data_IF_025637465356
#
_entry.id   IF_025637465356
#
_cell.length_a   1.000
_cell.length_b   1.000
_cell.length_c   1.000
_cell.angle_alpha   90.00
_cell.angle_beta   90.00
_cell.angle_gamma   90.00
#
_symmetry.space_group_name_H-M   'P 1'
#
loop_
_entity.id
_entity.type
_entity.pdbx_description
1 polymer ?
#
# COMPACT_ATOMS: atom_id res chain seq x y z
N UNK A 1 -7.46 26.98 -36.05
CA UNK A 1 -7.90 26.75 -34.00
C UNK A 1 -8.10 25.27 -33.97
N UNK A 2 -6.99 25.03 -33.73
CA UNK A 2 -6.67 23.33 -32.98
C UNK A 2 -7.36 23.39 -31.89
N UNK A 3 -8.71 22.67 -32.03
CA UNK A 3 -9.47 22.02 -30.94
C UNK A 3 -8.54 21.50 -30.01
N UNK A 4 -8.11 21.87 -28.04
CA UNK A 4 -7.85 21.50 -27.37
C UNK A 4 -7.85 19.96 -26.94
N UNK A 5 -8.76 19.46 -27.55
CA UNK A 5 -9.38 18.61 -27.20
C UNK A 5 -9.24 16.97 -28.83
N UNK A 6 -8.43 17.84 -29.70
CA UNK A 6 -7.74 16.92 -30.81
C UNK A 6 -6.78 15.51 -30.63
N UNK A 7 -6.11 15.38 -29.43
CA UNK A 7 -5.42 14.51 -29.74
C UNK A 7 -5.21 13.85 -28.28
N UNK A 8 -5.79 12.63 -27.82
CA UNK A 8 -5.07 11.25 -27.73
C UNK A 8 -3.74 10.53 -28.43
N UNK A 9 -2.80 11.14 -28.79
CA UNK A 9 -1.92 10.77 -28.79
C UNK A 9 -0.58 11.27 -27.77
N UNK A 10 -0.36 10.52 -27.16
CA UNK A 10 0.81 10.41 -26.38
C UNK A 10 1.48 9.89 -26.95
N UNK A 11 2.89 10.32 -27.01
CA UNK A 11 4.23 10.04 -27.44
C UNK A 11 4.86 10.78 -26.42
N UNK A 12 5.77 9.61 -25.55
CA UNK A 12 6.52 9.49 -24.84
C UNK A 12 7.73 9.61 -25.23
N UNK A 13 8.36 11.30 -25.72
CA UNK A 13 9.63 11.00 -25.67
C UNK A 13 11.19 11.21 -24.81
N UNK A 14 10.81 10.86 -23.91
CA UNK A 14 11.66 10.90 -22.61
C UNK A 14 12.08 9.41 -22.03
N UNK A 15 13.28 9.20 -22.45
CA UNK A 15 14.10 7.60 -22.48
C UNK A 15 14.07 7.74 -21.33
N UNK A 16 14.17 7.92 -20.03
CA UNK A 16 14.15 8.06 -18.41
C UNK A 16 12.44 7.44 -18.01
N UNK A 17 11.09 8.29 -18.76
CA UNK A 17 9.84 7.51 -18.65
C UNK A 17 9.84 6.42 -19.46
N UNK A 18 10.37 5.71 -20.71
CA UNK A 18 9.89 4.71 -21.09
C UNK A 18 9.36 3.17 -20.30
N UNK A 19 8.71 3.34 -19.96
CA UNK A 19 8.21 2.14 -19.77
C UNK A 19 7.22 1.30 -21.01
N UNK A 20 7.74 0.19 -21.63
CA UNK A 20 8.13 -0.44 -22.87
C UNK A 20 6.60 -1.14 -22.70
N UNK A 21 6.01 -1.39 -21.35
CA UNK A 21 4.92 -1.82 -20.76
C UNK A 21 3.45 -1.94 -21.38
N UNK A 22 2.69 -2.55 -21.32
CA UNK A 22 1.16 -2.57 -21.93
C UNK A 22 -0.03 -1.65 -20.67
N UNK A 23 -0.08 -0.52 -21.41
CA UNK A 23 -1.64 0.08 -21.04
C UNK A 23 -2.17 -1.15 -20.47
N UNK A 24 -2.65 -1.11 -19.07
CA UNK A 24 -3.53 -2.45 -18.69
C UNK A 24 -5.26 -1.96 -18.76
N UNK A 25 -5.08 -0.13 -17.81
CA UNK A 25 -6.59 0.60 -17.55
C UNK A 25 -6.04 1.73 -18.20
N UNK A 26 -7.12 2.81 -18.10
CA UNK A 26 -7.35 3.93 -17.78
C UNK A 26 -8.31 4.46 -16.98
N UNK A 27 -8.38 4.92 -16.05
CA UNK A 27 -9.24 5.15 -14.64
C UNK A 27 -9.34 6.85 -14.34
N UNK A 28 -10.50 7.04 -14.03
CA UNK A 28 -10.98 8.50 -13.44
C UNK A 28 -10.82 8.41 -12.00
N UNK A 29 -10.64 9.68 -11.35
CA UNK A 29 -11.00 9.27 -9.67
C UNK A 29 -11.91 10.59 -9.50
N UNK A 30 -13.42 10.88 -9.38
CA UNK A 30 -13.84 11.83 -9.49
C UNK A 30 -13.77 13.10 -9.99
N UNK A 31 -13.72 12.65 -11.84
CA UNK A 31 -13.86 13.29 -12.75
C UNK A 31 -12.52 14.45 -12.81
N UNK A 32 -12.02 14.65 -11.86
CA UNK A 32 -10.69 15.32 -11.67
C UNK A 32 -9.00 15.14 -11.65
N UNK A 33 -8.71 12.98 -11.49
CA UNK A 33 -7.81 12.78 -11.57
C UNK A 33 -7.81 11.55 -12.70
N UNK A 34 -6.83 11.82 -13.83
CA UNK A 34 -7.11 10.24 -15.48
C UNK A 34 -5.46 9.62 -14.87
N UNK A 35 -5.72 8.83 -14.17
CA UNK A 35 -4.60 7.67 -14.14
C UNK A 35 -4.49 6.78 -15.31
N UNK A 36 -3.22 6.66 -15.74
CA UNK A 36 -2.61 5.71 -16.48
C UNK A 36 -2.21 4.50 -15.86
N UNK A 37 -2.49 3.43 -15.82
CA UNK A 37 -1.80 2.32 -15.09
C UNK A 37 -1.31 1.40 -16.02
N UNK A 38 -0.39 1.23 -16.69
CA UNK A 38 0.57 0.02 -17.24
C UNK A 38 0.79 -0.95 -16.30
N UNK A 39 1.62 -2.36 -16.82
CA UNK A 39 2.25 -3.47 -16.16
C UNK A 39 3.02 -2.67 -14.97
N UNK A 40 3.35 -2.27 -15.09
CA UNK A 40 4.85 -1.56 -14.27
C UNK A 40 5.01 0.04 -13.58
N UNK A 41 3.64 0.13 -14.20
CA UNK A 41 3.85 1.62 -13.94
C UNK A 41 2.64 2.74 -13.80
N UNK A 42 2.62 3.64 -12.98
CA UNK A 42 1.56 4.23 -12.93
C UNK A 42 1.53 5.78 -13.21
N UNK A 43 1.21 6.35 -14.11
CA UNK A 43 0.84 7.81 -15.13
C UNK A 43 -0.30 8.35 -14.42
N UNK A 44 -0.02 9.69 -14.00
CA UNK A 44 -0.77 11.09 -13.92
C UNK A 44 -1.11 11.69 -15.19
N UNK A 45 -2.04 12.29 -15.85
CA UNK A 45 -2.71 12.59 -17.07
C UNK A 45 -2.95 13.85 -16.42
N UNK A 46 -2.28 14.94 -16.61
CA UNK A 46 -2.55 16.52 -16.67
C UNK A 46 -3.49 17.32 -18.12
N UNK A 47 -4.14 17.08 -18.14
CA UNK A 47 -4.97 17.49 -19.35
C UNK A 47 -4.89 19.18 -19.35
N UNK A 48 -4.70 19.54 -20.74
CA UNK A 48 -5.23 21.06 -20.64
C UNK A 48 -5.84 22.13 -19.87
N UNK A 49 -7.02 21.67 -19.64
CA UNK A 49 -7.79 22.28 -18.89
C UNK A 49 -7.54 22.16 -17.66
N UNK A 50 -6.77 21.07 -16.65
CA UNK A 50 -6.37 21.12 -15.27
C UNK A 50 -4.85 22.09 -15.27
N UNK A 51 -4.32 22.25 -16.47
CA UNK A 51 -2.93 22.95 -16.50
C UNK A 51 -3.41 24.64 -16.24
N UNK A 52 -4.53 24.74 -17.27
CA UNK A 52 -4.79 25.86 -17.91
C UNK A 52 -6.44 26.08 -17.56
N UNK A 53 -6.92 26.01 -16.72
CA UNK A 53 -8.33 26.04 -15.87
C UNK A 53 -9.25 27.18 -16.71
N UNK A 54 -8.77 28.50 -16.80
CA UNK A 54 -9.05 29.69 -17.63
C UNK A 54 -9.16 29.35 -18.87
N UNK A 55 -8.22 28.73 -19.11
CA UNK A 55 -8.29 28.52 -20.98
C UNK A 55 -7.68 29.95 -21.95
N UNK A 56 -6.16 30.42 -20.88
CA UNK A 56 -5.48 31.88 -21.44
C UNK A 56 -4.74 31.58 -22.57
N UNK A 57 -4.60 30.41 -22.70
CA UNK A 57 -3.53 29.74 -23.65
C UNK A 57 -4.21 28.73 -24.24
N UNK A 58 -4.11 29.23 -25.67
CA UNK A 58 -5.19 27.90 -26.63
C UNK A 58 -4.05 26.96 -27.19
N UNK A 59 -2.76 27.10 -26.78
CA UNK A 59 -1.79 25.58 -27.27
C UNK A 59 -1.32 25.62 -26.02
N UNK A 60 -1.82 25.26 -25.13
CA UNK A 60 -1.79 24.69 -23.43
C UNK A 60 -2.29 23.27 -23.85
N UNK A 61 -0.99 22.14 -23.92
CA UNK A 61 -1.03 20.69 -24.11
C UNK A 61 -1.35 19.68 -23.09
N UNK A 62 -1.34 18.58 -23.10
CA UNK A 62 -1.28 17.84 -22.25
C UNK A 62 0.06 17.23 -21.81
N UNK A 63 0.15 16.96 -20.33
CA UNK A 63 1.13 16.50 -20.06
C UNK A 63 0.96 15.37 -19.17
N UNK A 64 1.80 14.33 -18.79
CA UNK A 64 1.68 13.15 -17.84
C UNK A 64 2.78 13.34 -17.31
N UNK A 65 2.62 12.73 -15.96
CA UNK A 65 3.79 12.48 -14.61
C UNK A 65 3.67 11.03 -14.56
N UNK A 66 5.16 10.21 -13.75
CA UNK A 66 5.35 9.37 -13.49
C UNK A 66 5.51 8.97 -12.13
N UNK A 67 4.18 8.51 -11.32
CA UNK A 67 4.21 9.20 -9.96
C UNK A 67 4.15 7.68 -9.37
N UNK A 68 4.14 6.48 -9.91
CA UNK A 68 4.60 5.08 -9.25
C UNK A 68 6.03 4.05 -10.51
N UNK A 69 6.30 3.41 -10.03
CA UNK A 69 7.66 2.64 -10.69
C UNK A 69 6.93 1.28 -10.59
N UNK A 70 5.07 0.96 -10.02
CA UNK A 70 4.83 -0.22 -9.51
C UNK A 70 3.39 -0.17 -10.46
N UNK A 71 3.41 -1.83 -10.83
CA UNK A 71 1.76 -1.18 -12.06
C UNK A 71 1.11 -2.15 -11.41
N UNK A 72 -0.09 -2.17 -12.45
CA UNK A 72 -1.39 -2.87 -11.88
C UNK A 72 -0.92 -4.54 -12.51
N UNK A 73 0.47 -5.00 -12.84
CA UNK A 73 1.12 -6.33 -12.36
C UNK A 73 0.89 -6.49 -10.72
N UNK A 74 1.26 -5.85 -10.26
CA UNK A 74 1.73 -5.79 -8.88
C UNK A 74 0.42 -5.58 -8.01
N UNK A 75 0.31 -6.80 -6.99
CA UNK A 75 -0.66 -6.79 -6.08
C UNK A 75 -1.33 -5.87 -5.46
N UNK A 76 -0.32 -5.03 -5.15
CA UNK A 76 -0.80 -3.58 -4.35
C UNK A 76 -1.22 -3.15 -5.29
N UNK A 77 -1.76 -2.50 -6.16
CA UNK A 77 -2.16 -1.92 -7.33
C UNK A 77 -3.75 -2.58 -8.10
N UNK A 78 -3.00 -3.57 -8.32
CA UNK A 78 -4.53 -4.48 -9.11
C UNK A 78 -5.73 -5.03 -7.81
N UNK A 79 -5.08 -5.99 -6.60
CA UNK A 79 -5.91 -6.00 -5.26
C UNK A 79 -6.43 -4.97 -4.42
N UNK A 80 -6.26 -3.75 -4.19
CA UNK A 80 -6.34 -2.38 -3.70
C UNK A 80 -7.21 -1.62 -4.96
N UNK A 81 -6.65 -0.85 -5.45
CA UNK A 81 -7.22 0.23 -6.10
C UNK A 81 -8.33 -0.24 -7.62
N UNK A 82 -7.27 -1.10 -8.82
CA UNK A 82 -8.32 -1.84 -9.70
C UNK A 82 -9.57 -2.47 -9.41
N UNK A 83 -9.33 -3.83 -8.63
CA UNK A 83 -10.13 -4.66 -8.14
C UNK A 83 -11.43 -3.55 -7.33
N UNK A 84 -10.89 -2.81 -6.16
CA UNK A 84 -12.31 -1.99 -5.49
C UNK A 84 -12.68 -1.50 -6.27
N UNK A 85 -12.03 -0.23 -7.11
CA UNK A 85 -13.08 0.63 -8.28
C UNK A 85 -14.00 -0.08 -8.96
N UNK A 86 -13.29 -1.02 -9.45
CA UNK A 86 -14.45 -1.75 -10.53
C UNK A 86 -15.96 -1.98 -9.04
N UNK A 87 -15.59 -3.30 -8.17
CA UNK A 87 -16.50 -3.14 -7.42
C UNK A 87 -17.43 -2.46 -6.75
N UNK A 88 -16.83 -0.81 -6.32
CA UNK A 88 -17.18 0.36 -6.08
C UNK A 88 -18.39 0.86 -7.24
N UNK A 89 -17.73 1.02 -8.03
CA UNK A 89 -18.30 1.61 -9.31
C UNK A 89 -19.42 0.54 -9.52
N UNK A 90 -19.55 -0.69 -9.90
CA UNK A 90 -20.97 -1.91 -9.90
C UNK A 90 -21.77 -1.37 -8.80
N UNK A 91 -21.06 -1.13 -7.80
CA UNK A 91 -22.68 -1.56 -6.30
C UNK A 91 -22.91 -0.01 -5.39
N UNK A 92 -22.09 0.96 -5.91
CA UNK A 92 -22.53 2.36 -5.15
C UNK A 92 -22.89 3.28 -6.32
N UNK A 93 -24.14 4.08 -5.88
CA UNK A 93 -24.50 4.96 -6.99
C UNK A 93 -23.90 6.25 -7.12
N UNK A 94 -23.48 7.00 -8.17
CA UNK A 94 -22.38 7.98 -7.33
C UNK A 94 -22.59 9.34 -6.80
N UNK A 95 -24.23 9.34 -6.05
CA UNK A 95 -24.55 10.48 -5.47
C UNK A 95 -24.45 9.67 -3.82
N UNK A 96 -23.66 8.84 -3.52
CA UNK A 96 -23.47 7.42 -2.19
C UNK A 96 -22.09 8.12 -1.89
N UNK A 97 -21.68 7.38 -0.71
CA UNK A 97 -20.47 8.00 -0.24
C UNK A 97 -18.95 7.06 -1.19
N UNK A 98 -19.86 6.89 -2.62
CA UNK A 98 -18.27 6.52 -3.72
C UNK A 98 -17.28 7.74 -3.93
N UNK A 99 -17.60 8.82 -4.42
CA UNK A 99 -16.51 9.97 -4.10
C UNK A 99 -15.53 9.66 -3.01
N UNK A 100 -16.22 9.88 -2.15
CA UNK A 100 -15.41 9.82 -0.72
C UNK A 100 -14.11 8.40 -0.57
N UNK A 101 -14.91 7.58 -1.17
CA UNK A 101 -14.70 5.72 -0.92
C UNK A 101 -13.40 5.98 -1.89
N UNK A 102 -13.07 6.30 -3.52
CA UNK A 102 -12.43 6.37 -4.45
C UNK A 102 -11.64 6.66 -3.72
N UNK A 103 -11.76 8.03 -3.46
CA UNK A 103 -10.20 9.15 -2.81
C UNK A 103 -9.60 8.52 -1.49
N UNK A 104 -10.20 7.74 -0.86
CA UNK A 104 -9.40 7.10 0.45
C UNK A 104 -9.02 6.07 0.03
N UNK A 105 -9.24 5.08 -0.97
CA UNK A 105 -8.83 4.02 -1.68
C UNK A 105 -7.37 4.49 -2.00
N UNK A 106 -7.69 5.25 -3.38
CA UNK A 106 -6.46 5.87 -3.80
C UNK A 106 -5.35 6.31 -2.90
N UNK A 107 -5.64 6.94 -1.77
CA UNK A 107 -4.92 7.52 -1.07
C UNK A 107 -4.00 6.63 0.02
N UNK A 108 -4.58 5.54 0.36
CA UNK A 108 -4.39 4.33 0.94
C UNK A 108 -3.69 3.36 -0.63
N UNK A 109 -4.27 3.20 -1.00
CA UNK A 109 -2.90 3.02 -2.07
C UNK A 109 -1.58 3.56 -2.41
N UNK A 110 -2.16 4.91 -2.54
CA UNK A 110 -0.76 5.69 -2.27
C UNK A 110 0.59 5.87 -1.57
N UNK A 111 -0.20 5.51 0.02
CA UNK A 111 0.81 4.74 0.86
C UNK A 111 1.39 3.82 0.71
N UNK A 112 0.78 2.62 0.18
CA UNK A 112 1.10 1.41 0.22
C UNK A 112 2.02 1.30 -0.99
N UNK A 113 2.11 2.11 -1.85
CA UNK A 113 3.10 2.25 -3.00
C UNK A 113 4.52 2.50 -2.13
N UNK A 114 4.20 3.62 -1.28
CA UNK A 114 5.08 3.90 -1.09
C UNK A 114 6.06 3.45 0.07
N UNK A 115 5.07 2.94 0.70
CA UNK A 115 5.63 1.73 1.91
C UNK A 115 6.67 0.45 0.84
N UNK A 116 5.92 -0.05 -0.27
CA UNK A 116 6.54 -0.97 -1.28
C UNK A 116 7.90 -0.66 -1.30
N UNK A 117 7.66 1.05 -2.43
CA UNK A 117 9.06 2.00 -2.70
C UNK A 117 10.58 1.52 -1.52
N UNK A 118 9.97 2.09 -0.49
CA UNK A 118 10.98 1.90 0.48
C UNK A 118 11.43 0.16 0.68
N UNK A 119 10.55 -0.48 0.61
CA UNK A 119 11.18 -1.58 1.30
C UNK A 119 12.02 -2.40 -0.13
N UNK A 120 11.10 -2.13 -1.71
CA UNK A 120 11.98 -1.98 -2.80
C UNK A 120 13.48 -1.70 -2.72
N UNK A 121 13.74 -0.68 -2.73
CA UNK A 121 14.91 0.35 -2.28
C UNK A 121 16.25 -0.41 -1.31
N UNK A 122 15.59 -0.88 -0.09
CA UNK A 122 16.50 -1.88 0.75
C UNK A 122 17.02 -2.97 -0.14
N UNK A 123 15.88 -3.85 -0.72
CA UNK A 123 15.82 -5.09 -0.41
C UNK A 123 16.87 -5.59 -2.30
N UNK A 124 16.55 -4.59 -2.90
CA UNK A 124 17.41 -4.50 -4.33
C UNK A 124 18.92 -4.09 -4.02
N UNK A 125 19.73 -4.00 -3.42
CA UNK A 125 20.64 -3.59 -3.01
C UNK A 125 21.27 -4.71 -2.56
N UNK A 126 20.78 -5.90 -1.61
CA UNK A 126 21.15 -6.89 -1.11
C UNK A 126 22.53 -7.76 -1.51
N UNK A 127 21.74 -7.81 -2.87
CA UNK A 127 22.48 -9.17 -3.18
C UNK A 127 23.57 -8.32 -3.89
N UNK A 128 24.31 -7.04 -4.05
CA UNK A 128 25.37 -6.24 -4.44
C UNK A 128 25.99 -6.23 -3.18
N UNK A 129 25.34 -5.93 -1.94
CA UNK A 129 26.43 -5.45 -0.71
C UNK A 129 26.61 -6.66 -0.17
N UNK A 130 25.71 -8.15 -0.42
CA UNK A 130 26.10 -9.19 -0.19
C UNK A 130 27.80 -9.40 -0.74
N UNK A 131 27.63 -9.64 -2.34
CA UNK A 131 28.91 -9.31 -2.93
C UNK A 131 29.90 -9.04 -2.54
N UNK A 132 29.61 -7.77 -2.59
CA UNK A 132 30.95 -6.36 -2.60
C UNK A 132 31.43 -7.08 -1.00
N UNK A 133 30.94 -7.60 0.21
CA UNK A 133 31.47 -8.14 1.13
C UNK A 133 31.88 -9.37 1.62
N UNK A 134 31.47 -10.23 0.93
CA UNK A 134 32.35 -11.56 0.68
C UNK A 134 33.72 -11.18 -0.03
N UNK A 135 33.60 -10.60 -1.42
CA UNK A 135 34.65 -9.99 -2.08
C UNK A 135 35.79 -9.46 -0.90
N UNK A 136 35.66 -8.13 -0.43
CA UNK A 136 36.23 -8.05 0.78
C UNK A 136 36.82 -8.57 1.74
N UNK A 137 36.14 -9.57 2.48
CA UNK A 137 36.94 -10.52 3.24
C UNK A 137 37.54 -11.88 2.55
N UNK A 138 37.16 -12.07 1.35
CA UNK A 138 38.31 -12.94 0.92
C UNK A 138 39.25 -12.50 0.43
N UNK A 139 39.69 -10.88 -0.36
CA UNK A 139 40.45 -10.41 -0.34
C UNK A 139 41.51 -10.03 0.46
N UNK A 140 40.82 -10.07 2.16
CA UNK A 140 41.29 -9.99 2.62
C UNK A 140 41.84 -10.83 4.19
N UNK A 141 41.65 -11.88 3.63
CA UNK A 141 41.47 -13.29 4.98
C UNK A 141 43.06 -12.81 5.61
N UNK A 142 43.48 -12.93 5.10
CA UNK A 142 45.48 -12.76 5.93
C UNK A 142 45.69 -11.72 5.81
N UNK A 143 44.89 -10.59 6.06
CA UNK A 143 45.60 -9.38 6.23
C UNK A 143 44.91 -8.98 8.21
N UNK A 144 45.94 -8.20 8.85
CA UNK A 144 45.03 -7.39 10.09
C UNK A 144 44.30 -6.93 10.15
N UNK A 145 44.12 -6.27 8.74
CA UNK A 145 42.65 -5.21 8.63
C UNK A 145 41.48 -5.72 7.79
N UNK A 146 40.73 -5.36 7.60
CA UNK A 146 39.49 -5.78 6.61
C UNK A 146 39.01 -3.90 6.76
N UNK A 147 38.89 -4.00 5.04
CA UNK A 147 38.28 -2.37 5.02
C UNK A 147 36.92 -2.46 5.03
N UNK A 148 36.27 -1.45 5.06
CA UNK A 148 34.96 -0.91 5.85
C UNK A 148 34.08 -1.83 4.23
N UNK A 149 33.27 -2.53 5.06
CA UNK A 149 32.10 -3.39 4.48
C UNK A 149 31.27 -2.56 3.28
N UNK A 150 30.39 -3.13 2.69
CA UNK A 150 29.72 -2.43 0.89
C UNK A 150 28.40 -2.30 2.70
N UNK A 151 27.87 -1.01 2.62
CA UNK A 151 26.66 -0.92 3.19
C UNK A 151 25.33 -0.54 2.15
N UNK A 152 24.41 -0.91 2.92
CA UNK A 152 22.95 -0.40 2.09
C UNK A 152 22.96 1.00 2.12
N UNK A 153 22.59 2.21 1.06
CA UNK A 153 22.28 3.39 0.96
C UNK A 153 21.27 4.00 1.68
N UNK A 154 21.06 4.32 2.02
CA UNK A 154 19.51 5.36 2.27
C UNK A 154 19.26 4.80 3.73
N UNK A 155 19.52 3.34 3.98
CA UNK A 155 18.93 2.41 4.63
C UNK A 155 17.94 2.80 5.91
N UNK A 156 18.54 3.72 6.96
CA UNK A 156 17.85 4.11 8.07
C UNK A 156 16.89 5.29 7.44
N UNK A 157 16.95 6.05 6.63
CA UNK A 157 15.88 6.84 6.18
C UNK A 157 15.10 6.51 5.52
N UNK A 158 14.87 5.46 5.02
CA UNK A 158 14.36 4.53 3.92
C UNK A 158 13.24 3.57 5.26
N UNK A 159 14.03 2.47 6.12
CA UNK A 159 13.27 2.20 6.95
C UNK A 159 12.42 3.24 8.08
N UNK A 160 13.27 3.99 8.41
CA UNK A 160 12.36 5.15 9.32
C UNK A 160 10.74 5.88 8.57
N UNK A 161 11.25 6.01 7.09
CA UNK A 161 10.06 6.60 6.48
C UNK A 161 9.15 5.09 6.23
N UNK A 162 9.76 4.46 5.98
CA UNK A 162 8.06 3.22 5.86
C UNK A 162 7.44 3.00 6.97
N UNK A 163 8.39 3.13 8.27
CA UNK A 163 7.27 2.91 9.38
C UNK A 163 6.23 4.56 9.68
N UNK A 164 6.94 5.79 9.21
CA UNK A 164 6.08 6.73 9.02
C UNK A 164 5.05 6.88 8.42
N UNK A 165 4.64 5.91 7.24
CA UNK A 165 4.05 5.99 6.35
C UNK A 165 3.37 4.90 6.98
N UNK A 166 3.94 4.00 7.12
CA UNK A 166 2.75 2.61 7.44
C UNK A 166 2.03 2.75 8.73
N UNK A 167 2.33 3.67 9.57
CA UNK A 167 1.52 3.92 10.47
C UNK A 167 0.60 5.38 10.52
N UNK A 168 0.77 5.95 9.41
CA UNK A 168 -0.29 7.29 9.00
C UNK A 168 -1.60 5.90 7.96
N UNK A 169 -1.05 4.92 7.21
CA UNK A 169 -1.45 4.02 6.38
C UNK A 169 -2.82 2.73 7.34
N UNK A 170 -2.26 2.78 8.60
CA UNK A 170 -2.71 2.12 9.42
C UNK A 170 -3.91 2.71 10.66
N UNK A 171 -3.89 4.05 10.38
CA UNK A 171 -4.32 5.33 10.89
C UNK A 171 -5.42 5.32 10.10
N UNK A 172 -4.90 5.79 8.45
CA UNK A 172 -6.57 5.53 7.34
C UNK A 172 -7.13 4.69 7.30
N UNK A 173 -6.36 3.18 7.13
CA UNK A 173 -7.40 2.00 7.35
C UNK A 173 -8.58 1.96 8.08
N UNK A 174 -8.48 2.93 9.63
CA UNK A 174 -9.56 3.11 10.89
C UNK A 174 -10.58 4.21 10.22
N UNK A 175 -10.26 5.17 9.50
CA UNK A 175 -10.92 6.37 8.57
C UNK A 175 -11.81 5.47 7.96
N UNK A 176 -11.45 4.89 7.09
CA UNK A 176 -12.33 3.83 6.11
C UNK A 176 -13.17 3.47 6.38
N UNK A 177 -12.93 2.40 7.89
CA UNK A 177 -13.58 1.89 8.34
C UNK A 177 -15.17 2.93 8.79
N UNK A 178 -14.89 3.96 9.25
CA UNK A 178 -15.44 5.00 9.49
C UNK A 178 -16.56 5.77 8.46
N UNK A 179 -16.06 5.76 7.83
CA UNK A 179 -17.17 6.15 6.32
C UNK A 179 -18.78 4.82 6.34
N UNK A 180 -18.29 3.53 6.59
CA UNK A 180 -19.07 2.88 6.75
C UNK A 180 -19.72 2.17 7.95
N UNK A 181 -19.25 2.69 8.81
CA UNK A 181 -19.54 2.56 10.27
C UNK A 181 -19.78 4.14 11.15
N UNK A 182 -20.42 4.33 12.02
CA UNK A 182 -20.68 5.11 13.29
C UNK A 182 -19.57 5.38 14.07
N UNK A 183 -17.87 4.77 13.64
CA UNK A 183 -16.73 4.42 14.49
C UNK A 183 -15.91 5.91 14.84
N UNK A 184 -16.26 6.18 16.27
CA UNK A 184 -15.86 7.39 16.69
C UNK A 184 -14.38 7.77 16.51
N UNK A 185 -14.29 8.43 15.79
CA UNK A 185 -12.47 8.92 15.35
C UNK A 185 -12.51 10.19 15.85
N UNK A 186 -12.35 10.31 17.36
CA UNK A 186 -11.51 11.80 17.41
C UNK A 186 -10.27 11.89 17.30
N UNK A 187 -9.69 13.18 17.30
CA UNK A 187 -7.95 13.65 16.73
C UNK A 187 -7.56 12.98 17.72
N UNK A 188 -7.59 12.60 18.95
CA UNK A 188 -6.29 12.14 19.53
C UNK A 188 -6.79 10.76 20.04
N UNK A 189 -7.74 9.99 19.40
CA UNK A 189 -8.07 8.65 19.21
C UNK A 189 -7.60 7.78 18.17
N UNK A 190 -7.06 8.47 17.40
CA UNK A 190 -7.01 7.79 15.70
C UNK A 190 -6.09 6.63 15.85
N UNK A 191 -4.81 6.69 16.66
CA UNK A 191 -4.37 5.53 17.02
C UNK A 191 -4.80 4.57 18.15
N UNK A 192 -5.50 4.23 18.76
CA UNK A 192 -6.31 4.06 19.71
C UNK A 192 -6.90 2.36 19.25
N UNK A 193 -5.85 1.48 18.09
CA UNK A 193 -6.78 0.75 17.45
C UNK A 193 -7.57 -0.36 18.25
N UNK A 194 -6.94 -1.18 19.46
CA UNK A 194 -7.44 -1.36 20.89
C UNK A 194 -9.11 -1.35 21.05
N UNK A 195 -8.98 0.16 21.25
CA UNK A 195 -10.76 0.97 21.37
C UNK A 195 -11.61 0.63 20.06
N UNK A 196 -11.03 0.76 19.04
CA UNK A 196 -11.23 1.20 17.75
C UNK A 196 -12.18 -0.23 17.39
N UNK A 197 -11.29 -1.37 17.46
CA UNK A 197 -11.58 -2.71 17.47
C UNK A 197 -12.86 -2.97 18.42
N UNK A 198 -12.76 -2.80 19.70
CA UNK A 198 -13.80 -3.39 20.76
C UNK A 198 -14.98 -2.44 20.96
N UNK A 199 -14.58 -1.37 19.95
CA UNK A 199 -16.52 -0.48 19.58
C UNK A 199 -17.01 -1.18 19.02
N UNK A 200 -16.17 -2.14 17.61
CA UNK A 200 -17.04 -2.51 16.16
C UNK A 200 -17.22 -3.75 17.39
N UNK A 201 -16.52 -4.71 17.82
CA UNK A 201 -17.72 -6.25 18.30
C UNK A 201 -18.30 -5.54 19.63
N UNK A 202 -18.76 -4.15 19.74
CA UNK A 202 -19.61 -4.27 20.93
C UNK A 202 -20.97 -3.43 20.09
N UNK A 203 -20.61 -2.56 18.92
CA UNK A 203 -21.23 -1.96 18.28
C UNK A 203 -22.31 -2.41 17.54
N UNK A 204 -21.19 -3.14 16.57
CA UNK A 204 -21.39 -4.28 14.97
C UNK A 204 -21.18 -5.25 14.71
N UNK A 205 -22.05 -5.95 15.50
CA UNK A 205 -22.26 -7.57 15.17
C UNK A 205 -22.40 -8.06 13.75
N UNK A 206 -22.58 -7.60 12.91
CA UNK A 206 -22.53 -8.10 11.52
C UNK A 206 -21.21 -7.88 10.84
N UNK A 207 -20.07 -7.16 11.40
CA UNK A 207 -18.90 -7.22 11.54
C UNK A 207 -18.34 -7.81 11.73
N UNK A 208 -18.46 -8.62 12.41
CA UNK A 208 -18.12 -10.05 13.55
C UNK A 208 -16.59 -10.45 13.17
N UNK A 209 -16.53 -10.98 11.68
CA UNK A 209 -15.49 -11.42 11.30
C UNK A 209 -14.42 -10.52 10.85
N UNK A 210 -15.04 -9.04 10.50
CA UNK A 210 -13.85 -7.94 10.71
C UNK A 210 -12.86 -7.62 12.08
N UNK A 211 -13.90 -7.31 12.83
CA UNK A 211 -13.36 -7.03 14.11
C UNK A 211 -12.77 -8.12 14.62
N UNK A 212 -13.01 -9.90 14.14
CA UNK A 212 -11.77 -10.94 14.51
C UNK A 212 -10.68 -10.77 13.90
N UNK A 213 -10.69 -10.49 12.77
CA UNK A 213 -9.59 -10.49 11.94
C UNK A 213 -8.56 -9.14 12.31
N UNK A 214 -9.35 -8.12 12.81
CA UNK A 214 -8.36 -6.81 13.06
C UNK A 214 -8.03 -6.95 14.67
N UNK A 215 -8.47 -7.85 15.42
CA UNK A 215 -7.98 -9.00 16.46
C UNK A 215 -6.82 -9.64 16.64
N UNK A 216 -6.76 -10.30 15.67
CA UNK A 216 -6.17 -10.95 15.42
C UNK A 216 -4.56 -10.41 14.66
N UNK A 217 -4.76 -9.45 14.10
CA UNK A 217 -3.77 -7.88 13.43
C UNK A 217 -3.10 -7.22 14.62
N UNK A 218 -3.55 -7.03 15.95
CA UNK A 218 -3.86 -6.28 16.59
C UNK A 218 -1.57 -6.21 17.20
N UNK A 219 -1.42 -6.86 17.11
CA UNK A 219 0.18 -7.46 17.56
C UNK A 219 1.27 -7.08 16.60
N UNK A 220 0.78 -7.04 15.48
CA UNK A 220 1.88 -6.06 13.97
C UNK A 220 1.72 -5.24 14.10
N UNK A 221 -0.05 -4.63 14.20
CA UNK A 221 -0.31 -3.12 14.09
C UNK A 221 0.46 -2.41 15.06
N UNK A 222 0.01 -2.44 16.03
CA UNK A 222 0.94 -2.03 17.40
C UNK A 222 2.35 -2.17 17.12
N UNK A 223 2.94 -2.95 17.33
CA UNK A 223 4.24 -3.12 16.99
C UNK A 223 5.27 -2.37 15.78
N UNK A 224 4.25 -2.34 14.36
CA UNK A 224 4.72 -1.15 13.71
C UNK A 224 4.52 0.14 14.08
N UNK A 225 3.01 0.81 14.83
CA UNK A 225 3.26 1.75 15.66
C UNK A 225 4.09 2.21 16.51
N UNK A 226 4.43 1.81 17.62
CA UNK A 226 5.85 1.91 18.40
C UNK A 226 6.72 1.87 17.77
N UNK A 227 7.11 1.02 17.10
CA UNK A 227 8.65 1.03 16.71
C UNK A 227 8.77 2.65 15.82
N UNK A 228 7.89 2.89 14.97
CA UNK A 228 7.44 4.25 14.40
C UNK A 228 7.95 4.93 16.12
N UNK A 229 6.77 5.51 17.30
CA UNK A 229 7.01 6.33 18.36
C UNK A 229 8.14 6.31 18.85
N UNK A 230 9.07 4.84 18.80
CA UNK A 230 10.18 5.05 19.38
C UNK A 230 11.39 5.51 18.64
N UNK A 231 11.23 5.72 17.48
CA UNK A 231 12.28 6.81 16.35
C UNK A 231 11.83 8.54 17.20
N UNK A 232 10.73 8.40 17.13
CA UNK A 232 9.81 10.17 17.43
C UNK A 232 10.00 10.66 18.64
N UNK A 233 10.10 9.51 19.91
CA UNK A 233 9.84 9.81 21.39
C UNK A 233 10.67 8.66 21.88
N UNK A 234 12.12 8.57 21.44
CA UNK A 234 13.17 7.64 22.41
C UNK A 234 13.19 7.54 23.65
N UNK A 235 13.29 6.33 24.26
CA UNK A 235 13.22 6.44 26.06
C UNK A 235 13.09 4.90 26.94
N UNK A 236 13.53 4.87 28.17
CA UNK A 236 13.76 3.33 28.78
C UNK A 236 12.41 2.69 28.16
N UNK A 237 12.64 1.46 27.47
CA UNK A 237 12.07 0.70 27.21
C UNK A 237 10.68 1.06 25.53
N UNK A 238 11.28 2.05 24.98
CA UNK A 238 11.07 2.46 23.81
C UNK A 238 11.89 3.12 22.85
N UNK A 239 12.70 1.96 22.10
CA UNK A 239 13.64 2.69 21.50
C UNK A 239 13.78 1.70 20.19
N UNK A 240 14.70 2.38 19.14
CA UNK A 240 14.59 1.53 17.56
C UNK A 240 15.76 1.73 17.05
N UNK A 241 16.93 0.57 16.86
CA UNK A 241 18.13 0.76 16.58
C UNK A 241 18.31 0.09 15.62
N UNK A 242 18.71 1.00 14.42
CA UNK A 242 19.11 0.28 12.51
C UNK A 242 20.51 0.01 12.70
N UNK A 243 21.10 -0.78 12.33
CA UNK A 243 22.42 -1.64 11.99
C UNK A 243 22.41 -1.57 10.55
N UNK A 244 23.71 -1.27 9.71
CA UNK A 244 24.12 -1.83 8.34
C UNK A 244 24.87 -2.71 8.47
N UNK A 245 25.89 -3.43 7.56
CA UNK A 245 26.01 -4.56 7.54
C UNK A 245 27.54 -4.14 8.21
N UNK A 246 27.81 -5.09 9.05
CA UNK A 246 28.43 -5.43 10.56
C UNK A 246 29.48 -6.18 10.19
N UNK A 247 30.53 -5.99 10.59
CA UNK A 247 31.37 -7.05 10.85
C UNK A 247 31.68 -8.01 12.32
N UNK A 248 31.68 -9.16 11.90
CA UNK A 248 31.92 -9.71 13.17
C UNK A 248 33.09 -10.96 13.21
N UNK A 249 33.29 -11.42 14.85
CA UNK A 249 34.24 -12.34 14.98
C UNK A 249 34.33 -13.75 13.58
N UNK A 250 35.43 -14.20 13.45
CA UNK A 250 36.01 -14.94 12.18
C UNK A 250 35.78 -14.44 11.00
N UNK A 251 35.36 -13.05 10.65
CA UNK A 251 35.59 -12.14 9.61
C UNK A 251 34.27 -12.94 8.82
N UNK A 252 32.97 -13.14 9.83
CA UNK A 252 31.64 -13.08 9.23
C UNK A 252 31.02 -11.44 9.27
N UNK A 253 29.88 -11.91 8.46
CA UNK A 253 29.15 -10.23 8.41
C UNK A 253 27.34 -10.50 8.59
N UNK A 254 26.95 -9.55 8.97
CA UNK A 254 25.61 -9.83 9.10
C UNK A 254 24.99 -8.38 7.69
N UNK A 255 23.96 -8.81 7.50
CA UNK A 255 23.20 -7.99 6.36
C UNK A 255 22.76 -6.89 7.42
N UNK A 256 21.54 -6.10 6.74
CA UNK A 256 21.32 -5.01 7.82
C UNK A 256 20.33 -5.49 8.48
N UNK A 257 20.26 -5.09 9.97
CA UNK A 257 19.26 -5.40 10.93
C UNK A 257 18.45 -4.13 11.66
N UNK A 258 17.86 -4.44 12.54
CA UNK A 258 17.28 -3.78 13.74
C UNK A 258 17.30 -4.32 14.91
N UNK A 259 17.18 -3.72 15.40
CA UNK A 259 16.80 -3.78 17.17
C UNK A 259 15.65 -3.15 18.01
N UNK A 260 14.72 -3.35 18.24
CA UNK A 260 14.07 -2.73 19.27
C UNK A 260 13.74 -3.03 20.73
N UNK A 261 12.93 -2.00 21.65
CA UNK A 261 12.85 -1.78 22.71
C UNK A 261 11.46 -1.45 22.99
N UNK A 262 10.70 -2.16 23.25
CA UNK A 262 8.80 -1.58 23.23
C UNK A 262 8.27 -2.03 24.51
N UNK A 263 9.00 -2.42 25.22
CA UNK A 263 8.82 -3.06 26.98
C UNK A 263 7.59 -2.21 27.46
N UNK A 264 8.33 -0.50 27.09
CA UNK A 264 7.23 0.27 27.51
C UNK A 264 5.58 0.20 27.43
N UNK A 265 5.45 0.01 26.57
CA UNK A 265 3.97 -0.30 25.72
C UNK A 265 3.42 -1.72 25.20
N UNK A 266 4.03 -2.54 24.79
CA UNK A 266 3.35 -3.84 24.11
C UNK A 266 5.12 -5.20 24.93
N UNK A 267 5.26 -4.78 25.49
CA UNK A 267 6.45 -5.91 26.48
C UNK A 267 7.05 -6.69 25.44
N UNK A 268 7.51 -5.94 24.10
CA UNK A 268 8.30 -6.76 23.30
C UNK A 268 9.40 -6.14 22.83
N UNK A 269 10.70 -7.20 23.34
CA UNK A 269 12.23 -6.75 23.57
C UNK A 269 12.65 -7.88 22.44
N UNK A 270 13.27 -6.89 20.86
CA UNK A 270 13.98 -7.77 19.71
C UNK A 270 15.34 -7.36 19.47
N UNK A 271 16.12 -8.10 19.09
CA UNK A 271 17.41 -8.04 18.56
C UNK A 271 18.04 -8.58 16.92
N UNK A 272 18.28 -7.87 16.49
CA UNK A 272 19.43 -8.23 14.85
C UNK A 272 18.08 -9.18 13.81
N UNK A 273 17.57 -8.29 14.36
CA UNK A 273 16.21 -8.56 12.74
C UNK A 273 16.29 -8.12 11.33
N UNK A 274 16.50 -8.92 10.84
CA UNK A 274 16.68 -8.90 9.06
C UNK A 274 15.75 -7.35 9.10
N UNK A 275 15.97 -6.55 8.65
CA UNK A 275 15.09 -5.14 8.21
C UNK A 275 14.49 -5.47 6.82
N UNK A 276 14.44 -6.03 5.75
CA UNK A 276 14.01 -6.42 4.37
C UNK A 276 13.02 -7.30 5.08
N UNK A 277 13.23 -8.72 5.84
CA UNK A 277 12.42 -9.68 5.88
C UNK A 277 10.84 -8.77 6.92
N UNK A 278 11.03 -7.78 7.87
CA UNK A 278 10.11 -7.51 8.80
C UNK A 278 9.66 -6.35 7.82
N UNK A 279 9.80 -5.57 7.22
CA UNK A 279 9.66 -4.33 6.50
C UNK A 279 8.39 -5.23 4.95
N UNK A 280 9.36 -6.15 4.71
CA UNK A 280 8.23 -7.41 3.42
C UNK A 280 7.10 -8.04 4.00
N UNK A 281 7.19 -8.36 5.19
CA UNK A 281 6.50 -8.78 6.40
C UNK A 281 5.26 -8.07 6.37
N UNK A 282 5.63 -6.76 6.74
CA UNK A 282 4.66 -5.22 6.76
C UNK A 282 3.81 -5.16 5.58
N UNK A 283 4.21 -5.16 4.68
CA UNK A 283 4.01 -4.52 3.53
C UNK A 283 2.96 -5.91 3.22
N UNK A 284 3.15 -6.54 3.22
CA UNK A 284 2.25 -8.15 2.71
C UNK A 284 0.94 -7.80 3.96
N UNK A 285 1.42 -7.72 5.37
CA UNK A 285 0.37 -7.68 6.03
C UNK A 285 -0.79 -6.57 6.06
N UNK A 286 0.03 -5.17 5.48
CA UNK A 286 -0.99 -4.22 5.32
C UNK A 286 -1.97 -3.92 4.20
N UNK A 287 -1.66 -5.22 2.87
CA UNK A 287 -1.76 -5.50 1.61
C UNK A 287 -3.28 -6.03 2.15
N UNK A 288 -3.23 -7.44 2.81
CA UNK A 288 -4.05 -7.94 3.29
C UNK A 288 -5.18 -7.34 3.80
N UNK A 289 -4.44 -6.40 4.93
CA UNK A 289 -5.60 -5.65 6.15
C UNK A 289 -6.05 -5.38 5.63
N UNK A 290 -6.11 -3.89 4.27
CA UNK A 290 -6.93 -2.87 3.45
C UNK A 290 -7.73 -3.97 2.66
N UNK A 291 -7.44 -5.00 1.77
CA UNK A 291 -8.22 -6.00 1.07
C UNK A 291 -9.38 -6.77 2.06
N UNK A 292 -9.05 -7.03 3.08
CA UNK A 292 -10.36 -7.73 4.27
C UNK A 292 -11.05 -6.44 4.74
N UNK A 293 -10.77 -5.07 5.15
CA UNK A 293 -11.10 -3.84 5.69
C UNK A 293 -12.38 -3.46 4.49
N UNK A 294 -11.97 -3.27 3.02
CA UNK A 294 -12.85 -3.30 1.95
C UNK A 294 -13.93 -3.86 1.62
N UNK A 295 -12.94 -5.65 1.55
CA UNK A 295 -14.33 -6.77 1.58
C UNK A 295 -15.72 -6.69 1.95
N UNK A 296 -15.08 -6.75 3.49
CA UNK A 296 -16.11 -6.85 4.83
C UNK A 296 -16.97 -5.40 4.74
N UNK A 297 -16.81 -4.21 4.74
CA UNK A 297 -17.08 -3.03 4.73
C UNK A 297 -18.23 -2.94 3.53
N UNK A 298 -17.53 -3.25 2.69
CA UNK A 298 -18.54 -2.87 1.60
C UNK A 298 -19.38 -3.93 0.68
N UNK A 299 -19.24 -5.75 1.45
CA UNK A 299 -19.85 -6.91 1.74
C UNK A 299 -21.35 -6.29 2.70
N UNK A 300 -20.82 -5.62 3.79
CA UNK A 300 -21.98 -5.19 4.70
C UNK A 300 -22.93 -4.09 4.50
N UNK A 301 -22.63 -3.36 3.12
CA UNK A 301 -23.19 -1.99 2.86
C UNK A 301 -24.06 -2.51 1.13
N UNK A 302 -23.60 -3.69 0.91
CA UNK A 302 -24.62 -4.09 -0.14
C UNK A 302 -26.02 -4.17 0.45
N UNK A 303 -26.80 -3.87 -0.62
CA UNK A 303 -28.45 -3.78 -0.54
C UNK A 303 -29.33 -4.89 0.06
N UNK A 304 -29.88 -4.59 0.64
CA UNK A 304 -30.31 -5.49 1.49
C UNK A 304 -31.39 -6.83 0.60
N UNK A 305 -31.75 -6.18 -0.43
CA UNK A 305 -32.43 -6.98 -1.76
C UNK A 305 -31.64 -7.81 -2.39
N UNK A 306 -30.30 -8.27 -2.15
CA UNK A 306 -29.35 -9.14 -2.71
C UNK A 306 -29.22 -9.32 -4.20
N UNK A 307 -29.07 -8.05 -4.75
CA UNK A 307 -28.91 -7.62 -6.40
C UNK A 307 -27.38 -8.12 -6.47
N UNK A 308 -26.67 -7.55 -5.05
CA UNK A 308 -25.29 -7.72 -5.93
C UNK A 308 -24.49 -8.57 -4.90
N UNK A 309 -23.53 -9.49 -4.93
CA UNK A 309 -22.43 -10.50 -4.43
C UNK A 309 -21.02 -10.48 -4.76
N UNK A 310 -20.07 -10.16 -3.65
CA UNK A 310 -18.91 -10.35 -4.08
C UNK A 310 -18.41 -11.68 -4.31
N UNK A 311 -17.76 -11.99 -5.07
CA UNK A 311 -17.12 -13.11 -5.62
C UNK A 311 -15.61 -13.24 -5.53
N UNK A 312 -15.38 -14.69 -5.53
CA UNK A 312 -13.37 -14.60 -5.46
C UNK A 312 -13.48 -15.38 -7.32
N UNK A 313 -12.43 -14.92 -7.76
CA UNK A 313 -11.95 -15.75 -9.26
C UNK A 313 -11.21 -16.89 -8.55
N UNK A 314 -11.47 -17.82 -9.57
CA UNK A 314 -10.10 -19.02 -9.81
C UNK A 314 -9.20 -18.74 -9.54
N UNK A 315 -8.26 -19.28 -9.09
CA UNK A 315 -6.48 -18.96 -9.89
C UNK A 315 -6.97 -18.72 -10.81
N UNK A 316 -7.02 -20.09 -11.97
CA UNK A 316 -7.08 -19.86 -13.14
C UNK A 316 -7.37 -19.03 -13.94
N UNK A 317 -7.99 -17.94 -13.32
CA UNK A 317 -9.06 -16.65 -14.05
C UNK A 317 -8.17 -15.53 -13.68
N UNK A 318 -7.00 -15.65 -12.69
CA UNK A 318 -6.38 -14.67 -12.14
C UNK A 318 -5.32 -14.11 -13.42
N UNK A 319 -5.13 -12.98 -13.86
CA UNK A 319 -4.18 -12.44 -14.94
C UNK A 319 -3.38 -12.62 -14.24
N UNK A 320 -1.42 -12.65 -14.79
CA UNK A 320 -0.79 -12.00 -13.84
C UNK A 320 -0.24 -10.85 -14.40
N UNK A 321 -0.69 -10.45 -15.19
CA UNK A 321 -0.14 -8.65 -15.52
C UNK A 321 -1.17 -8.23 -15.03
N UNK A 322 -2.61 -8.56 -14.06
CA UNK A 322 -3.08 -7.39 -13.31
C UNK A 322 -3.98 -8.50 -12.30
N UNK A 323 -3.34 -8.79 -11.37
CA UNK A 323 -3.97 -10.10 -10.58
C UNK A 323 -4.98 -9.83 -9.47
N UNK A 324 -6.10 -9.23 -10.23
CA UNK A 324 -7.30 -9.20 -9.76
C UNK A 324 -8.16 -10.35 -8.93
N UNK A 325 -8.64 -10.75 -7.78
CA UNK A 325 -8.93 -11.98 -6.83
C UNK A 325 -10.58 -11.60 -6.88
N UNK A 326 -10.83 -10.31 -6.82
CA UNK A 326 -12.78 -10.75 -6.20
C UNK A 326 -13.13 -9.46 -7.61
N UNK A 327 -14.41 -9.72 -7.74
CA UNK A 327 -15.49 -9.08 -8.00
C UNK A 327 -16.91 -8.98 -8.18
N UNK A 328 -17.21 -7.68 -8.15
CA UNK A 328 -19.17 -8.03 -7.75
C UNK A 328 -19.58 -8.36 -8.87
N UNK A 329 -21.16 -9.39 -9.19
CA UNK A 329 -22.00 -9.55 -9.56
C UNK A 329 -23.47 -9.93 -9.24
N UNK A 330 -24.18 -9.98 -10.09
CA UNK A 330 -25.99 -10.24 -9.76
C UNK A 330 -25.86 -11.17 -8.67
N UNK A 331 -26.30 -11.93 -7.40
CA UNK A 331 -26.24 -12.79 -7.20
C UNK A 331 -27.23 -14.02 -7.41
N UNK A 332 -26.44 -15.09 -7.38
CA UNK A 332 -27.51 -16.32 -7.22
C UNK A 332 -29.42 -16.11 -6.97
N UNK A 333 -29.24 -15.32 -5.68
CA UNK A 333 -30.84 -15.15 -5.24
C UNK A 333 -31.51 -14.10 -6.08
N UNK A 334 -30.83 -12.80 -6.81
CA UNK A 334 -31.42 -12.52 -7.34
C UNK A 334 -31.79 -12.71 -8.78
N UNK A 335 -31.15 -13.57 -9.17
CA UNK A 335 -31.06 -14.67 -10.60
C UNK A 335 -32.14 -15.75 -10.17
N UNK A 336 -32.49 -16.18 -9.43
CA UNK A 336 -33.73 -17.01 -9.22
C UNK A 336 -34.74 -16.52 -9.10
N UNK A 337 -35.01 -14.98 -8.83
CA UNK A 337 -36.33 -14.03 -8.83
C UNK A 337 -36.97 -13.76 -10.40
N UNK A 338 -35.59 -13.58 -11.59
CA UNK A 338 -35.58 -13.59 -12.82
C UNK A 338 -36.21 -14.57 -13.63
N UNK A 339 -36.32 -15.89 -13.15
CA UNK A 339 -36.25 -17.18 -14.06
C UNK A 339 -38.45 -17.16 -13.94
N UNK A 340 -38.55 -16.66 -14.74
CA UNK A 340 -40.44 -17.08 -14.97
C UNK A 340 -40.63 -18.41 -14.25
N UNK A 341 -41.53 -18.63 -13.89
CA UNK A 341 -42.67 -19.29 -12.96
C UNK A 341 -42.78 -20.18 -14.18
#
# INVERSE_FOLDING_TARGET
MQKRDDAFSITINDPDLIDESAIIVMETINDALLLIFKENSIYRLLTADSTDPQKTQPDTGHTYEKIATIGAASPYVARIFLQFKRIIDQVFPEDSIKPKLLEQVWSLNEQLLVCAQFESNIREQLDDVMQKCDTIIEQNKSSRAIPPLAKVKNLESDAKSFLLVGKQFLIDCFKLISLFTDLPLGARDEAHFDKHIKWLQQNRPTLKKLSSALGNDLFWIRRLSECRNAIEHPGPGQSLTIENTKLHPGNKFSLPTWSYDLTNKINVKESSIPIHQELDAYLNNMLYLLEEILLFCISESLPADGMFSIYQHNEADIKPNCPIKYYASLSAKFYSRLKPS
#
